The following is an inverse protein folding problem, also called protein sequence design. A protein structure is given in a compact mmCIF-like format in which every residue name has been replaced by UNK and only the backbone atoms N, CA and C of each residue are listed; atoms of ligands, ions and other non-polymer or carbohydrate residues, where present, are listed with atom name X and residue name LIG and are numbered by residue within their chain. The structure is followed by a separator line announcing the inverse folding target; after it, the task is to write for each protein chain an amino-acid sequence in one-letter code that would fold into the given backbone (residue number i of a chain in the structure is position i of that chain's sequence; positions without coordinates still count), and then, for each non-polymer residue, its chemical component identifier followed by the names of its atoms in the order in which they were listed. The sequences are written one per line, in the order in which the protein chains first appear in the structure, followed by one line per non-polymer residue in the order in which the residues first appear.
data_IF_998802384591
#
_entry.id   IF_998802384591
#
_cell.length_a   1.000
_cell.length_b   1.000
_cell.length_c   1.000
_cell.angle_alpha   90.00
_cell.angle_beta   90.00
_cell.angle_gamma   90.00
#
_symmetry.space_group_name_H-M   'P 1'
#
loop_
_entity.id
_entity.type
_entity.pdbx_description
1 polymer ?
#
# COMPACT_ATOMS: atom_id res chain seq x y z
N UNK A 1 -9.69 4.16 -15.55
CA UNK A 1 -9.88 3.79 -14.32
C UNK A 1 -10.03 5.36 -14.17
N UNK A 2 -11.27 5.37 -13.57
CA UNK A 2 -11.27 7.01 -12.40
C UNK A 2 -10.69 6.76 -11.08
N UNK A 3 -10.08 7.91 -10.72
CA UNK A 3 -9.75 8.47 -9.61
C UNK A 3 -9.94 8.78 -8.66
N UNK A 4 -10.16 7.82 -7.35
CA UNK A 4 -10.53 7.70 -6.34
C UNK A 4 -10.01 8.76 -5.17
N UNK A 5 -10.56 9.22 -4.72
CA UNK A 5 -10.07 9.82 -3.24
C UNK A 5 -10.26 8.70 -2.22
N UNK A 6 -8.90 8.80 -1.47
CA UNK A 6 -8.73 7.85 -0.37
C UNK A 6 -8.60 9.16 0.86
N UNK A 7 -9.12 8.20 2.18
CA UNK A 7 -9.20 9.08 3.39
C UNK A 7 -7.61 8.06 4.03
N UNK A 8 -7.35 8.89 5.25
CA UNK A 8 -6.00 7.80 5.75
C UNK A 8 -6.70 6.71 6.47
N UNK A 9 -8.08 6.67 6.75
CA UNK A 9 -7.97 5.33 7.65
C UNK A 9 -8.32 4.13 6.46
N UNK A 10 -9.00 4.79 5.49
CA UNK A 10 -9.17 3.81 4.38
C UNK A 10 -8.06 3.50 3.53
N UNK A 11 -7.21 4.23 3.34
CA UNK A 11 -5.99 3.45 3.06
C UNK A 11 -5.18 2.44 3.85
N UNK A 12 -5.31 2.89 5.56
CA UNK A 12 -5.19 1.85 6.37
C UNK A 12 -5.91 0.79 5.94
N UNK A 13 -7.08 0.61 6.48
CA UNK A 13 -7.95 -0.23 5.89
C UNK A 13 -7.27 -1.14 4.76
N UNK A 14 -7.26 -0.19 3.81
CA UNK A 14 -6.97 -1.17 2.13
C UNK A 14 -5.45 -2.18 2.51
N UNK A 15 -4.18 -1.34 3.66
CA UNK A 15 -3.16 -2.10 3.43
C UNK A 15 -3.38 -3.39 4.21
N UNK A 16 -4.65 -2.94 6.12
CA UNK A 16 -4.80 -4.43 6.77
C UNK A 16 -5.29 -5.79 5.85
N UNK A 17 -6.15 -5.16 4.89
CA UNK A 17 -7.05 -6.81 3.84
C UNK A 17 -5.72 -7.03 2.90
N UNK A 18 -4.76 -6.14 3.05
CA UNK A 18 -3.54 -6.67 1.99
C UNK A 18 -2.71 -7.77 2.83
N UNK A 19 -2.58 -7.20 4.11
CA UNK A 19 -1.69 -7.73 5.22
C UNK A 19 -2.41 -9.24 5.40
N UNK A 20 -4.07 -9.09 5.49
CA UNK A 20 -4.74 -10.29 5.48
C UNK A 20 -4.22 -11.57 4.68
N UNK A 21 -4.22 -10.91 3.65
CA UNK A 21 -4.57 -12.03 2.43
C UNK A 21 -2.58 -11.91 2.64
N UNK A 22 -1.20 -11.76 2.70
CA UNK A 22 -0.27 -12.01 2.80
C UNK A 22 0.04 -12.99 4.07
N UNK A 23 -0.88 -13.18 5.23
CA UNK A 23 -0.94 -13.96 6.61
C UNK A 23 -1.41 -15.50 6.25
N UNK A 24 -2.97 -15.44 5.14
CA UNK A 24 -3.25 -16.58 4.45
C UNK A 24 -2.11 -17.60 3.81
N UNK A 25 -1.74 -16.92 2.61
CA UNK A 25 -0.30 -17.50 2.60
C UNK A 25 0.59 -18.06 3.01
N UNK A 26 0.99 -17.44 3.86
CA UNK A 26 2.31 -17.73 5.26
C UNK A 26 1.37 -18.76 5.65
N UNK A 27 0.41 -18.73 6.09
CA UNK A 27 -0.03 -19.52 6.73
C UNK A 27 -0.28 -21.61 5.72
N UNK A 28 -0.44 -21.19 4.33
CA UNK A 28 -0.13 -22.31 3.88
C UNK A 28 1.01 -22.91 3.67
N UNK A 29 2.09 -22.09 3.84
CA UNK A 29 3.06 -22.64 3.59
C UNK A 29 3.56 -23.26 4.98
N UNK A 30 2.99 -22.92 6.07
CA UNK A 30 3.23 -23.17 7.47
C UNK A 30 2.84 -24.36 7.40
N UNK A 31 1.81 -25.07 7.04
CA UNK A 31 0.78 -26.24 6.91
C UNK A 31 1.85 -27.15 6.15
N UNK A 32 2.26 -26.56 4.73
CA UNK A 32 3.26 -27.68 3.64
C UNK A 32 4.57 -27.88 5.08
N UNK A 33 5.13 -27.08 5.80
CA UNK A 33 6.32 -27.52 6.54
C UNK A 33 5.62 -28.23 8.01
N UNK A 34 4.35 -28.37 8.62
CA UNK A 34 4.31 -28.78 9.75
C UNK A 34 3.56 -30.28 9.02
N UNK A 35 2.67 -30.75 8.04
CA UNK A 35 2.31 -32.01 6.66
C UNK A 35 3.66 -32.44 6.23
N UNK A 36 4.78 -32.08 5.99
CA UNK A 36 6.33 -32.32 5.72
C UNK A 36 5.47 -32.75 3.73
N UNK A 37 4.60 -31.74 3.34
CA UNK A 37 4.74 -31.46 1.98
C UNK A 37 5.58 -30.53 1.46
N UNK A 38 6.51 -31.55 0.41
CA UNK A 38 7.45 -31.04 -0.31
C UNK A 38 7.41 -29.58 -1.07
N UNK A 39 6.29 -29.70 -1.85
CA UNK A 39 5.76 -28.46 -2.63
C UNK A 39 4.41 -28.73 -3.09
N UNK A 40 3.72 -27.85 -3.10
CA UNK A 40 2.28 -26.95 -3.44
C UNK A 40 2.93 -26.55 -5.22
N UNK A 41 1.94 -26.94 -5.94
CA UNK A 41 1.31 -26.76 -7.00
C UNK A 41 0.96 -25.13 -7.24
N UNK A 42 1.35 -24.02 -7.41
CA UNK A 42 0.07 -22.36 -7.57
C UNK A 42 0.43 -22.15 -9.17
N UNK A 43 -0.60 -21.57 -9.64
CA UNK A 43 -0.79 -20.64 -10.73
C UNK A 43 0.04 -19.32 -10.16
N UNK A 44 0.96 -19.08 -9.87
CA UNK A 44 1.63 -17.79 -8.82
C UNK A 44 1.65 -16.94 -10.12
N UNK A 45 1.49 -16.38 -11.53
CA UNK A 45 1.53 -15.97 -12.56
C UNK A 45 0.56 -14.01 -12.07
N UNK A 46 -0.36 -14.61 -11.98
CA UNK A 46 -1.78 -13.40 -11.57
C UNK A 46 -0.83 -12.64 -10.52
N UNK A 47 -0.70 -13.39 -9.16
CA UNK A 47 -0.30 -12.92 -8.41
C UNK A 47 0.93 -12.34 -8.13
N UNK A 48 1.77 -12.57 -9.23
CA UNK A 48 3.28 -11.67 -9.40
C UNK A 48 2.66 -10.14 -10.02
N UNK A 49 2.09 -10.83 -11.14
CA UNK A 49 1.71 -9.30 -11.63
C UNK A 49 0.90 -8.31 -11.25
N UNK A 50 0.00 -9.06 -9.91
CA UNK A 50 -0.68 -7.82 -9.01
C UNK A 50 0.41 -6.97 -8.09
N UNK A 51 1.17 -8.15 -7.36
CA UNK A 51 2.49 -7.85 -6.41
C UNK A 51 3.33 -6.79 -7.67
N UNK A 52 3.39 -7.00 -8.51
CA UNK A 52 4.72 -5.85 -9.86
C UNK A 52 3.68 -4.50 -9.21
N UNK A 53 2.02 -4.46 -9.67
CA UNK A 53 1.62 -3.59 -9.80
C UNK A 53 1.55 -2.93 -8.35
N UNK A 54 0.80 -3.56 -7.62
CA UNK A 54 0.76 -2.79 -5.96
C UNK A 54 1.91 -2.35 -5.49
N UNK A 55 3.33 -2.58 -5.76
CA UNK A 55 4.36 -2.14 -5.69
C UNK A 55 4.59 -0.55 -6.10
N UNK A 56 4.68 -0.45 -7.58
CA UNK A 56 4.11 0.58 -8.51
C UNK A 56 3.59 1.63 -8.08
N UNK A 57 2.25 0.95 -7.53
CA UNK A 57 1.33 1.82 -7.02
C UNK A 57 1.99 2.34 -5.47
N UNK A 58 2.39 1.80 -4.71
CA UNK A 58 2.34 1.88 -3.54
C UNK A 58 4.28 3.19 -3.50
N UNK A 59 4.68 3.32 -4.01
CA UNK A 59 5.96 3.99 -4.76
C UNK A 59 5.07 5.24 -5.30
N UNK A 60 4.29 5.20 -6.29
CA UNK A 60 3.70 6.49 -6.69
C UNK A 60 3.19 7.12 -5.78
N UNK A 61 2.19 6.46 -4.88
CA UNK A 61 1.40 6.55 -3.76
C UNK A 61 2.36 7.76 -2.87
N UNK A 62 3.45 7.19 -2.24
CA UNK A 62 4.38 8.05 -1.19
C UNK A 62 4.69 9.15 -1.96
N UNK A 63 5.14 8.76 -2.98
CA UNK A 63 5.86 9.86 -3.71
C UNK A 63 4.51 11.09 -3.75
N UNK A 64 3.18 11.16 -4.16
CA UNK A 64 2.32 11.92 -4.51
C UNK A 64 2.24 12.33 -2.91
N UNK A 65 2.16 11.89 -2.11
CA UNK A 65 1.73 12.18 -0.53
C UNK A 65 2.98 13.22 -0.32
N UNK A 66 4.42 12.73 -0.11
CA UNK A 66 5.68 13.36 -0.10
C UNK A 66 5.13 15.25 -0.73
N UNK A 67 4.61 15.24 -2.14
CA UNK A 67 4.66 16.21 -2.76
C UNK A 67 3.50 17.27 -2.19
N UNK A 68 2.19 16.15 -1.58
CA UNK A 68 0.89 16.99 -0.97
C UNK A 68 1.70 17.90 0.11
N UNK A 69 2.21 17.05 0.96
CA UNK A 69 2.54 17.73 2.44
C UNK A 69 3.46 18.47 2.39
N UNK A 70 4.68 18.79 1.14
CA UNK A 70 5.87 19.88 1.04
C UNK A 70 4.74 20.96 0.68
N UNK A 71 3.56 20.81 -0.36
CA UNK A 71 2.63 22.00 -0.77
C UNK A 71 1.71 22.51 0.50
N UNK A 72 1.53 21.65 1.10
CA UNK A 72 0.30 22.34 2.79
C UNK A 72 1.63 22.53 3.42
N UNK A 73 2.51 22.66 3.65
CA UNK A 73 3.21 23.22 4.80
C UNK A 73 4.12 24.68 3.99
N UNK A 74 3.87 24.45 2.30
CA UNK A 74 4.71 26.03 2.21
C UNK A 74 3.03 27.16 1.88
N UNK A 75 2.00 26.47 2.17
CA UNK A 75 0.73 27.37 1.88
C UNK A 75 0.79 27.44 2.85
N UNK A 76 0.61 26.91 4.04
CA UNK A 76 0.26 27.19 5.94
C UNK A 76 1.58 28.46 6.00
N UNK A 77 3.02 28.03 5.94
CA UNK A 77 3.99 29.91 6.08
C UNK A 77 3.57 30.88 5.62
N UNK A 78 3.21 30.29 4.22
CA UNK A 78 2.97 31.94 3.61
C UNK A 78 1.66 32.36 3.91
N UNK A 79 0.61 31.96 4.61
CA UNK A 79 -0.65 32.04 5.69
C UNK A 79 -0.47 32.67 6.91
N UNK A 80 0.88 32.44 7.34
CA UNK A 80 1.53 32.73 8.74
C UNK A 80 2.18 34.12 8.34
N UNK A 81 2.86 34.13 7.51
CA UNK A 81 3.72 35.56 7.25
C UNK A 81 2.52 36.61 6.71
N UNK A 82 1.66 36.19 6.06
CA UNK A 82 0.69 37.49 5.79
C UNK A 82 -0.16 37.79 7.04
N UNK A 83 -0.46 36.84 7.58
CA UNK A 83 -1.21 37.36 9.33
C UNK A 83 -0.32 37.93 9.60
N UNK A 84 0.92 38.24 9.79
CA UNK A 84 1.84 39.02 10.56
C UNK A 84 2.14 40.37 10.46
N UNK A 85 1.89 40.71 8.59
CA UNK A 85 2.43 42.05 7.99
C UNK A 85 0.96 42.82 8.36
#
# INVERSE_FOLDING_TARGET
MTLQAYSPERLDELALRMLDVCAQLRGAARICREEGLPAVELHDRKALEWLENLEKWAYSTDAELHRRVQLARATRRAEEVKARG
#
